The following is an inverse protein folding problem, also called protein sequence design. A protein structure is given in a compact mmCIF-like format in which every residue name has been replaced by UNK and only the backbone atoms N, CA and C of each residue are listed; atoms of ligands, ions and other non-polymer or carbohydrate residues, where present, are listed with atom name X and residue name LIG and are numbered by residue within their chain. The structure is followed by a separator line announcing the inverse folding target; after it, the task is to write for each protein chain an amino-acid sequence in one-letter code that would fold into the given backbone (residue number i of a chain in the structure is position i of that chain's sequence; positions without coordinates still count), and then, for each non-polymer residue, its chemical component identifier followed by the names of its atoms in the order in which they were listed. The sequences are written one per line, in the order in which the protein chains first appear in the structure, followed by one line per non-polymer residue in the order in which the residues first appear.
data_IF_522947235304
#
_entry.id   IF_522947235304
#
_cell.length_a   1.000
_cell.length_b   1.000
_cell.length_c   1.000
_cell.angle_alpha   90.00
_cell.angle_beta   90.00
_cell.angle_gamma   90.00
#
_symmetry.space_group_name_H-M   'P 1'
#
loop_
_entity.id
_entity.type
_entity.pdbx_description
1 polymer ?
#
# COMPACT_ATOMS: atom_id res chain seq x y z
N UNK A 1 15.21 -46.18 59.85
CA UNK A 1 14.15 -47.31 59.91
C UNK A 1 12.90 -46.72 59.91
N UNK A 2 12.30 -46.42 59.18
CA UNK A 2 11.69 -47.40 58.01
C UNK A 2 10.56 -46.25 57.44
N UNK A 3 10.56 -45.88 56.19
CA UNK A 3 10.23 -46.64 54.85
C UNK A 3 8.90 -47.27 55.15
N UNK A 4 7.69 -47.21 54.78
CA UNK A 4 7.30 -46.53 53.22
C UNK A 4 5.80 -46.27 52.69
N UNK A 5 5.67 -45.65 51.52
CA UNK A 5 4.73 -45.27 50.53
C UNK A 5 3.18 -44.89 51.62
N UNK A 6 3.60 -43.43 51.17
CA UNK A 6 2.28 -42.75 50.66
C UNK A 6 2.05 -42.10 49.75
N UNK A 7 1.78 -43.14 48.39
CA UNK A 7 1.19 -42.06 47.61
C UNK A 7 1.25 -40.75 47.31
N UNK A 8 2.14 -40.14 46.32
CA UNK A 8 2.25 -38.39 46.26
C UNK A 8 0.60 -37.68 45.80
N UNK A 9 0.31 -36.74 46.40
CA UNK A 9 -0.84 -36.06 46.34
C UNK A 9 -1.12 -35.65 44.80
N UNK A 10 -1.75 -35.59 44.15
CA UNK A 10 -2.15 -35.07 42.81
C UNK A 10 -2.39 -33.34 42.64
N UNK A 11 -1.24 -32.71 42.81
CA UNK A 11 -1.98 -31.63 42.86
C UNK A 11 -2.00 -30.88 41.21
N UNK A 12 -3.07 -30.32 41.38
CA UNK A 12 -3.55 -29.42 40.16
C UNK A 12 -2.32 -28.45 39.19
N UNK A 13 -2.52 -28.91 38.40
CA UNK A 13 -1.94 -27.47 37.14
C UNK A 13 -2.75 -27.96 35.64
N UNK A 14 -3.44 -27.96 35.57
CA UNK A 14 -4.15 -27.57 34.20
C UNK A 14 -3.43 -26.23 33.75
N UNK A 15 -2.04 -26.29 33.02
CA UNK A 15 -1.81 -25.69 31.91
C UNK A 15 -2.48 -25.48 30.56
N UNK A 16 -3.18 -24.97 30.23
CA UNK A 16 -3.92 -24.79 28.66
C UNK A 16 -2.78 -23.69 28.21
N UNK A 17 -1.89 -24.54 27.53
CA UNK A 17 -0.93 -23.68 26.75
C UNK A 17 -1.86 -23.30 25.26
N UNK A 18 -2.37 -22.46 25.60
CA UNK A 18 -2.54 -21.26 24.32
C UNK A 18 -1.33 -20.94 23.75
N UNK A 19 -0.34 -21.91 23.00
CA UNK A 19 0.04 -20.81 22.00
C UNK A 19 -0.31 -20.19 20.98
N UNK A 20 -1.00 -19.08 21.53
CA UNK A 20 -1.02 -18.36 20.76
C UNK A 20 0.01 -17.73 19.80
N UNK A 21 0.28 -18.14 18.63
CA UNK A 21 1.73 -16.92 17.98
C UNK A 21 1.02 -16.21 17.34
N UNK A 22 1.69 -14.93 18.14
CA UNK A 22 1.22 -14.01 18.49
C UNK A 22 2.32 -13.60 17.04
N UNK A 23 2.42 -14.20 15.70
CA UNK A 23 2.85 -13.62 14.10
C UNK A 23 2.96 -11.95 14.87
N UNK A 24 4.00 -10.92 15.37
CA UNK A 24 4.38 -9.79 15.07
C UNK A 24 4.69 -10.07 13.57
N UNK A 25 3.78 -9.80 12.59
CA UNK A 25 3.88 -9.85 10.85
C UNK A 25 4.12 -8.46 11.11
N UNK A 26 5.32 -8.33 11.09
CA UNK A 26 6.29 -7.07 11.12
C UNK A 26 6.29 -7.02 9.32
N UNK A 27 5.04 -6.18 9.06
CA UNK A 27 3.94 -6.08 7.69
C UNK A 27 5.81 -5.40 6.75
N UNK A 28 6.10 -5.83 6.01
CA UNK A 28 6.66 -5.57 5.29
C UNK A 28 6.88 -4.08 4.66
N UNK A 29 8.26 -3.22 4.67
CA UNK A 29 7.76 -1.60 4.39
C UNK A 29 7.04 -1.71 3.04
N UNK A 30 7.25 -2.59 2.27
CA UNK A 30 6.03 -2.95 1.06
C UNK A 30 4.96 -3.20 1.28
N UNK A 31 4.23 -3.81 1.80
CA UNK A 31 2.81 -4.19 2.52
C UNK A 31 1.89 -2.84 2.59
N UNK A 32 2.60 -1.50 3.18
CA UNK A 32 2.05 -0.45 2.92
C UNK A 32 1.60 0.27 1.82
N UNK A 33 2.17 0.13 0.61
CA UNK A 33 2.20 0.20 -0.72
C UNK A 33 0.87 -0.38 -1.47
N UNK A 34 0.53 -2.16 -0.43
CA UNK A 34 -0.58 -2.38 -1.57
C UNK A 34 -2.16 -1.63 -2.04
N UNK A 35 -2.73 -0.59 -1.41
CA UNK A 35 -3.70 0.41 -1.57
C UNK A 35 -3.10 0.71 -3.51
N UNK A 36 -2.05 1.12 -3.09
CA UNK A 36 -0.95 2.42 -3.97
C UNK A 36 -1.29 1.13 -5.32
N UNK A 37 -0.51 -0.15 -5.29
CA UNK A 37 -0.88 -1.31 -5.88
C UNK A 37 -2.23 -1.49 -6.80
N UNK A 38 -2.91 -1.33 -6.08
CA UNK A 38 -4.41 -1.75 -6.22
C UNK A 38 -4.85 -0.35 -7.11
N UNK A 39 -4.77 0.71 -6.65
CA UNK A 39 -5.51 1.83 -7.04
C UNK A 39 -5.03 2.41 -8.39
N UNK A 40 -3.67 2.96 -7.79
CA UNK A 40 -2.76 3.68 -9.01
C UNK A 40 -2.50 2.63 -10.78
N UNK A 41 -2.71 1.60 -10.89
CA UNK A 41 -2.61 0.98 -12.05
C UNK A 41 -4.11 1.28 -13.11
N UNK A 42 -5.35 1.54 -12.35
CA UNK A 42 -5.48 2.43 -13.49
C UNK A 42 -6.04 3.62 -14.32
N UNK A 43 -5.09 4.12 -13.87
CA UNK A 43 -4.31 5.50 -14.37
C UNK A 43 -3.26 5.09 -15.75
N UNK A 44 -2.42 3.92 -15.58
CA UNK A 44 -1.41 3.63 -15.99
C UNK A 44 -1.71 3.71 -17.67
N UNK A 45 -2.19 3.41 -18.42
CA UNK A 45 -2.90 3.22 -19.71
C UNK A 45 -2.86 4.80 -20.19
N UNK A 46 -3.82 6.01 -19.97
CA UNK A 46 -3.86 7.32 -19.92
C UNK A 46 -2.34 7.92 -19.50
N UNK A 47 -1.55 7.56 -18.24
CA UNK A 47 -0.63 8.80 -17.79
C UNK A 47 0.92 7.81 -19.11
N UNK A 48 0.75 6.50 -19.50
CA UNK A 48 1.98 6.52 -20.29
C UNK A 48 1.90 6.84 -22.32
N UNK A 49 0.59 7.68 -21.58
CA UNK A 49 0.16 7.65 -23.23
C UNK A 49 -0.18 6.92 -24.33
N UNK A 50 -1.06 5.92 -23.60
CA UNK A 50 -1.37 4.51 -24.83
C UNK A 50 -2.47 5.78 -25.78
N UNK A 51 -2.31 5.13 -27.39
CA UNK A 51 -3.19 5.74 -28.37
C UNK A 51 -4.67 5.69 -27.90
N UNK A 52 -5.38 4.59 -27.28
CA UNK A 52 -6.65 3.71 -27.08
C UNK A 52 -7.09 4.82 -25.69
N UNK A 53 -5.88 5.55 -24.94
CA UNK A 53 -6.72 6.15 -23.83
C UNK A 53 -6.60 7.20 -23.12
N UNK A 54 -7.22 8.21 -25.11
CA UNK A 54 -6.88 9.62 -24.52
C UNK A 54 -7.13 10.37 -23.67
N UNK A 55 -8.25 10.22 -22.74
CA UNK A 55 -9.15 10.26 -21.19
C UNK A 55 -8.48 9.27 -20.65
N UNK A 56 -8.51 9.53 -19.33
CA UNK A 56 -8.60 8.47 -18.02
C UNK A 56 -9.62 8.09 -17.87
N UNK A 57 -9.89 6.88 -17.74
CA UNK A 57 -10.68 5.91 -16.98
C UNK A 57 -11.60 6.17 -16.17
N UNK A 58 -12.63 6.09 -16.15
CA UNK A 58 -13.73 6.65 -14.75
C UNK A 58 -12.84 5.88 -13.60
N UNK A 59 -12.62 4.49 -13.69
CA UNK A 59 -11.99 3.95 -12.52
C UNK A 59 -10.55 4.46 -12.20
N UNK A 60 -9.92 5.44 -13.27
CA UNK A 60 -8.53 6.06 -12.67
C UNK A 60 -9.11 7.03 -12.15
N UNK A 61 -10.53 7.46 -12.51
CA UNK A 61 -10.33 8.97 -11.66
C UNK A 61 -11.23 8.76 -10.17
N UNK A 62 -11.92 7.74 -10.03
CA UNK A 62 -12.34 7.09 -8.83
C UNK A 62 -11.31 6.44 -7.84
N UNK A 63 -10.38 5.86 -7.93
CA UNK A 63 -9.16 5.39 -7.77
C UNK A 63 -8.13 6.59 -6.98
N UNK A 64 -7.88 7.64 -7.69
CA UNK A 64 -7.37 9.17 -7.63
C UNK A 64 -7.65 9.90 -6.91
N UNK A 65 -9.40 9.60 -6.36
CA UNK A 65 -10.29 10.38 -5.02
C UNK A 65 -9.73 9.29 -4.06
N UNK A 66 -9.50 7.99 -4.30
CA UNK A 66 -8.88 7.47 -3.36
C UNK A 66 -7.86 7.74 -2.53
N UNK A 67 -6.38 7.47 -3.62
CA UNK A 67 -5.46 7.89 -3.24
C UNK A 67 -5.87 9.18 -2.48
N UNK A 68 -6.04 10.66 -2.84
CA UNK A 68 -6.52 11.80 -2.31
C UNK A 68 -7.05 11.26 -1.09
N UNK A 69 -8.26 10.38 -0.60
CA UNK A 69 -8.24 10.17 1.10
C UNK A 69 -7.42 9.45 1.98
N UNK A 70 -6.67 8.37 1.42
CA UNK A 70 -5.13 8.21 1.81
C UNK A 70 -4.18 9.31 2.16
N UNK A 71 -3.77 9.95 1.14
CA UNK A 71 -2.73 10.95 1.27
C UNK A 71 -3.25 12.02 2.86
N UNK A 72 -4.53 12.32 3.17
CA UNK A 72 -5.18 12.77 3.94
C UNK A 72 -5.04 12.37 5.24
N UNK A 73 -5.38 11.13 5.13
CA UNK A 73 -6.01 10.27 6.53
C UNK A 73 -5.64 8.95 6.90
N UNK A 74 -4.69 8.92 5.54
CA UNK A 74 -3.89 7.04 5.90
C UNK A 74 -2.39 7.30 5.61
N UNK A 75 -2.03 6.93 4.78
CA UNK A 75 -0.42 6.37 4.50
C UNK A 75 0.00 7.81 4.10
N UNK A 76 0.05 8.37 3.86
CA UNK A 76 0.15 10.18 4.15
C UNK A 76 1.16 10.26 2.20
N UNK A 77 1.03 11.28 2.19
CA UNK A 77 1.45 11.77 0.26
C UNK A 77 2.66 11.22 0.09
N UNK A 78 3.94 11.66 1.37
CA UNK A 78 5.21 10.93 0.73
C UNK A 78 5.02 9.61 0.55
N UNK A 79 4.15 8.74 1.73
CA UNK A 79 4.24 6.98 1.36
C UNK A 79 3.99 6.87 0.19
N UNK A 80 2.35 7.54 -0.52
CA UNK A 80 1.86 7.19 -1.65
C UNK A 80 2.76 7.82 -3.15
N UNK A 81 3.79 8.91 -2.66
CA UNK A 81 4.78 9.16 -3.83
C UNK A 81 5.74 7.95 -3.91
N UNK A 82 6.28 7.57 -2.79
CA UNK A 82 7.39 6.62 -2.26
C UNK A 82 6.82 5.02 -3.61
N UNK A 83 5.98 5.17 -3.20
CA UNK A 83 5.36 3.28 -3.47
C UNK A 83 4.81 3.58 -5.22
N UNK A 84 4.58 4.79 -5.51
CA UNK A 84 4.11 5.08 -6.84
C UNK A 84 5.61 4.91 -7.96
N UNK A 85 6.50 5.69 -7.16
CA UNK A 85 8.09 5.86 -7.40
C UNK A 85 8.70 4.44 -7.90
N UNK A 86 8.62 3.44 -7.12
CA UNK A 86 8.73 1.58 -6.49
C UNK A 86 7.95 1.02 -7.67
N UNK A 87 6.89 1.73 -8.02
CA UNK A 87 6.04 0.71 -8.93
C UNK A 87 6.20 1.06 -10.38
N UNK A 88 6.74 2.59 -10.51
CA UNK A 88 6.93 3.22 -11.83
C UNK A 88 8.21 2.74 -12.53
N UNK A 89 9.11 2.50 -11.81
CA UNK A 89 10.74 2.75 -11.92
C UNK A 89 10.94 1.78 -13.04
N UNK A 90 11.31 2.17 -14.04
CA UNK A 90 12.10 1.19 -14.82
C UNK A 90 10.85 0.73 -15.85
N UNK A 91 9.76 1.76 -15.61
CA UNK A 91 8.71 1.14 -16.53
C UNK A 91 9.14 1.39 -18.15
N UNK A 92 8.91 0.92 -18.97
CA UNK A 92 8.55 1.46 -20.90
C UNK A 92 7.47 0.86 -21.42
N UNK A 93 6.76 2.23 -21.95
CA UNK A 93 7.47 3.49 -22.14
C UNK A 93 6.68 3.80 -20.51
N UNK A 94 7.60 4.95 -20.16
CA UNK A 94 7.81 6.09 -19.12
C UNK A 94 6.64 6.93 -18.72
N UNK A 95 6.21 7.27 -17.62
CA UNK A 95 5.19 8.21 -17.39
C UNK A 95 5.09 9.73 -18.68
N UNK A 96 4.29 10.08 -19.01
CA UNK A 96 4.48 11.32 -19.96
C UNK A 96 3.82 12.55 -19.17
N UNK A 97 4.61 13.56 -18.89
CA UNK A 97 4.30 14.57 -18.17
C UNK A 97 3.24 15.36 -18.95
N UNK A 98 2.69 15.53 -19.83
CA UNK A 98 1.75 16.05 -20.46
C UNK A 98 0.24 15.05 -19.71
N UNK A 99 0.29 14.05 -19.88
CA UNK A 99 -0.43 13.74 -18.93
C UNK A 99 -0.76 13.38 -17.72
N UNK A 100 0.36 13.48 -17.17
CA UNK A 100 0.49 13.95 -15.72
C UNK A 100 -0.20 15.30 -15.45
N UNK A 101 0.02 16.17 -15.86
CA UNK A 101 -1.05 17.51 -16.04
C UNK A 101 -2.20 17.27 -16.42
N UNK A 102 -2.56 16.74 -17.07
CA UNK A 102 -3.93 16.68 -17.55
C UNK A 102 -4.56 16.09 -16.54
N UNK A 103 -4.51 14.84 -15.76
CA UNK A 103 -5.10 14.31 -15.02
C UNK A 103 -5.67 14.62 -13.98
N UNK A 104 -4.92 15.65 -13.28
CA UNK A 104 -6.45 16.69 -12.56
C UNK A 104 -7.47 16.85 -13.01
N UNK A 105 -6.96 18.21 -13.83
CA UNK A 105 -8.25 18.49 -14.14
C UNK A 105 -9.08 18.04 -15.23
N UNK A 106 -9.05 16.72 -15.71
CA UNK A 106 -9.46 15.79 -16.67
C UNK A 106 -10.31 14.95 -15.83
N UNK A 107 -9.95 14.81 -14.65
CA UNK A 107 -10.63 14.09 -13.10
C UNK A 107 -11.64 14.96 -12.62
N UNK A 108 -11.48 16.25 -12.55
CA UNK A 108 -11.84 17.37 -11.39
C UNK A 108 -11.62 17.69 -9.93
N UNK A 109 -10.18 17.03 -9.97
CA UNK A 109 -9.79 17.09 -8.38
C UNK A 109 -8.45 17.53 -8.66
N UNK A 110 -8.11 17.47 -7.50
CA UNK A 110 -6.73 18.39 -6.85
C UNK A 110 -5.57 17.32 -6.50
N UNK A 111 -4.80 17.11 -6.93
CA UNK A 111 -3.94 15.84 -6.53
C UNK A 111 -3.29 16.36 -5.35
N UNK A 112 -3.40 15.14 -3.87
CA UNK A 112 -3.19 15.34 -2.65
C UNK A 112 -1.59 15.02 -2.76
N UNK A 113 -1.01 14.30 -3.73
CA UNK A 113 0.39 13.82 -3.74
C UNK A 113 1.24 13.95 -4.81
N UNK A 114 2.60 14.30 -5.06
CA UNK A 114 3.31 14.27 -6.53
C UNK A 114 3.47 13.17 -6.90
N UNK A 115 3.34 13.51 -8.73
CA UNK A 115 3.31 12.39 -9.43
C UNK A 115 4.11 13.13 -10.74
N UNK A 116 5.41 12.74 -11.11
CA UNK A 116 6.64 13.28 -12.11
C UNK A 116 6.46 12.00 -12.97
N UNK A 117 7.41 12.24 -14.04
CA UNK A 117 8.06 11.26 -15.09
C UNK A 117 9.57 11.33 -14.37
N UNK A 118 10.10 12.22 -13.64
CA UNK A 118 11.10 11.65 -13.27
C UNK A 118 11.13 12.24 -11.25
N UNK A 119 10.17 11.02 -10.78
CA UNK A 119 9.49 10.97 -9.36
C UNK A 119 11.12 10.78 -8.47
N UNK A 120 11.00 12.09 -7.45
CA UNK A 120 12.28 11.94 -6.46
C UNK A 120 11.23 12.14 -4.99
N UNK A 121 10.41 10.73 -4.73
CA UNK A 121 10.08 11.29 -3.24
C UNK A 121 10.82 11.58 -1.88
N UNK A 122 12.09 11.34 -2.22
CA UNK A 122 12.87 11.29 -0.75
C UNK A 122 12.68 13.02 -0.24
N UNK A 123 12.50 14.00 -1.70
CA UNK A 123 12.40 15.62 -0.81
C UNK A 123 11.49 16.02 -0.87
#
# INVERSE_FOLDING_TARGET
MTMVGILVLALCLVSASDMGEAEEVMASPISVCTPVFQYFPYCLEFLVGDPNFSTPSRKCCQHVMELNTLAHHGIGPKTICWCIEIMVKGMTPPLLPSKIQDLPHMCNTTLSFPISDSMNCSK
#
